data_IF_166692294010
#
_entry.id   IF_166692294010
#
_cell.length_a   1.000
_cell.length_b   1.000
_cell.length_c   1.000
_cell.angle_alpha   90.00
_cell.angle_beta   90.00
_cell.angle_gamma   90.00
#
_symmetry.space_group_name_H-M   'P 1'
#
loop_
_entity.id
_entity.type
_entity.pdbx_description
1 polymer ?
#
# COMPACT_ATOMS: atom_id res chain seq x y z
N UNK A 1 -5.68 -31.73 -35.91
CA UNK A 1 -6.94 -31.84 -35.42
C UNK A 1 -7.19 -31.47 -33.88
N UNK A 2 -7.77 -30.14 -33.52
CA UNK A 2 -8.02 -29.54 -32.72
C UNK A 2 -6.94 -29.60 -31.10
N UNK A 3 -6.46 -27.86 -31.72
CA UNK A 3 -5.33 -27.46 -30.81
C UNK A 3 -6.23 -27.40 -29.34
N UNK A 4 -5.95 -28.17 -28.52
CA UNK A 4 -6.02 -27.71 -27.11
C UNK A 4 -5.42 -26.57 -26.14
N UNK A 5 -4.49 -26.40 -26.62
CA UNK A 5 -3.23 -25.45 -25.99
C UNK A 5 -3.36 -23.78 -26.29
N UNK A 6 -4.67 -23.54 -26.99
CA UNK A 6 -4.83 -22.01 -26.95
C UNK A 6 -5.94 -21.31 -25.95
N UNK A 7 -6.45 -22.29 -25.01
CA UNK A 7 -7.29 -21.53 -23.94
C UNK A 7 -6.39 -21.43 -22.60
N UNK A 8 -5.41 -22.51 -22.11
CA UNK A 8 -5.14 -21.97 -21.18
C UNK A 8 -3.67 -20.88 -20.98
N UNK A 9 -3.41 -20.55 -22.08
CA UNK A 9 -2.47 -19.57 -22.18
C UNK A 9 -2.86 -17.98 -21.70
N UNK A 10 -3.84 -17.70 -22.24
CA UNK A 10 -4.54 -16.46 -21.60
C UNK A 10 -5.12 -16.80 -19.86
N UNK A 11 -5.47 -17.56 -19.44
CA UNK A 11 -6.17 -17.89 -18.35
C UNK A 11 -4.39 -17.86 -17.58
N UNK A 12 -3.47 -17.94 -17.56
CA UNK A 12 -2.33 -18.18 -17.51
C UNK A 12 -1.73 -17.00 -17.01
N UNK A 13 -1.92 -16.04 -17.79
CA UNK A 13 -1.19 -14.85 -18.11
C UNK A 13 -1.86 -13.71 -17.26
N UNK A 14 -3.17 -14.13 -17.19
CA UNK A 14 -4.07 -12.81 -15.96
C UNK A 14 -3.96 -13.46 -14.87
N UNK A 15 -3.69 -14.64 -14.70
CA UNK A 15 -3.14 -15.00 -12.98
C UNK A 15 -2.12 -14.45 -12.43
N UNK A 16 -0.60 -14.31 -13.64
CA UNK A 16 0.05 -13.92 -12.98
C UNK A 16 0.19 -12.36 -12.44
N UNK A 17 -0.56 -12.04 -13.87
CA UNK A 17 -0.80 -10.49 -13.74
C UNK A 17 -1.51 -9.96 -12.45
N UNK A 18 -2.50 -10.82 -12.16
CA UNK A 18 -3.20 -10.81 -10.55
C UNK A 18 -2.12 -10.81 -9.46
N UNK A 19 -1.12 -11.67 -9.33
CA UNK A 19 -0.02 -11.72 -8.48
C UNK A 19 0.99 -10.88 -8.79
N UNK A 20 1.30 -10.62 -9.77
CA UNK A 20 2.05 -9.13 -9.85
C UNK A 20 1.56 -7.90 -10.01
N UNK A 21 0.09 -7.71 -9.44
CA UNK A 21 -0.52 -6.41 -8.96
C UNK A 21 -0.60 -6.56 -7.33
N UNK A 22 -0.87 -8.26 -6.95
CA UNK A 22 -0.97 -8.36 -5.52
C UNK A 22 -0.06 -8.15 -5.00
N UNK A 23 1.62 -8.43 -4.97
CA UNK A 23 2.78 -7.71 -4.77
C UNK A 23 2.92 -6.83 -4.94
N UNK A 24 2.75 -6.30 -5.85
CA UNK A 24 2.60 -4.64 -6.02
C UNK A 24 2.21 -3.94 -4.73
N UNK A 25 0.74 -4.02 -4.74
CA UNK A 25 0.35 -3.81 -3.33
C UNK A 25 0.91 -3.98 -2.22
N UNK A 26 1.11 -5.21 -1.97
CA UNK A 26 1.71 -5.24 -0.86
C UNK A 26 3.14 -4.33 -0.41
N UNK A 27 3.92 -4.49 -1.48
CA UNK A 27 5.46 -4.20 -1.32
C UNK A 27 4.87 -1.95 -0.82
N UNK A 28 3.82 -1.84 -1.42
CA UNK A 28 3.68 0.21 -1.69
C UNK A 28 3.04 -0.37 -0.18
N UNK A 29 2.19 -1.09 0.55
CA UNK A 29 1.87 -0.85 1.71
C UNK A 29 2.40 -0.84 2.45
N UNK A 30 3.92 -2.07 2.22
CA UNK A 30 5.02 -2.18 3.66
C UNK A 30 5.86 -0.67 3.54
N UNK A 31 5.81 -0.21 2.39
CA UNK A 31 6.76 1.52 2.22
C UNK A 31 6.07 2.30 2.83
N UNK A 32 4.40 2.51 3.20
CA UNK A 32 3.58 3.69 3.28
C UNK A 32 3.75 3.40 4.95
N UNK A 33 3.54 1.93 5.50
CA UNK A 33 3.34 1.30 6.52
C UNK A 33 4.90 1.83 7.57
N UNK A 34 6.06 1.65 6.91
CA UNK A 34 7.10 2.22 6.86
C UNK A 34 7.30 3.37 7.40
N UNK A 35 7.48 4.31 6.54
CA UNK A 35 7.30 5.79 6.61
C UNK A 35 6.31 6.25 7.77
N UNK A 36 5.35 5.48 7.22
CA UNK A 36 4.43 6.06 8.95
C UNK A 36 4.99 6.04 10.12
N UNK A 37 5.60 4.84 10.33
CA UNK A 37 6.43 4.38 11.49
C UNK A 37 7.71 5.79 11.89
N UNK A 38 8.37 5.55 10.83
CA UNK A 38 9.05 6.81 11.13
C UNK A 38 9.01 8.83 11.15
N UNK A 39 8.04 8.70 10.39
CA UNK A 39 7.50 10.05 10.95
C UNK A 39 6.91 10.31 11.83
N UNK A 40 6.40 9.17 12.92
CA UNK A 40 5.73 8.97 13.92
C UNK A 40 6.89 9.01 14.59
N UNK A 41 7.76 8.60 14.94
CA UNK A 41 9.06 8.20 15.51
C UNK A 41 9.35 9.69 15.35
N UNK A 42 9.26 10.62 14.32
CA UNK A 42 10.14 12.05 14.54
C UNK A 42 8.96 13.29 15.02
N UNK A 43 7.79 12.76 15.63
CA UNK A 43 6.81 13.20 15.61
C UNK A 43 6.66 13.34 17.30
N UNK A 44 7.35 12.17 17.69
CA UNK A 44 7.40 11.67 19.52
C UNK A 44 8.87 12.44 20.24
N UNK A 45 9.77 12.04 19.06
CA UNK A 45 11.20 12.26 19.94
C UNK A 45 11.58 13.96 20.04
N UNK A 46 11.03 14.77 19.42
CA UNK A 46 11.53 16.27 19.55
C UNK A 46 11.00 17.02 20.56
N UNK A 47 11.82 17.53 21.11
CA UNK A 47 11.30 18.69 21.78
C UNK A 47 10.70 20.11 21.58
N UNK A 48 9.46 19.67 21.56
CA UNK A 48 8.46 20.77 20.75
C UNK A 48 8.51 22.38 21.11
N UNK A 49 8.98 22.33 21.47
CA UNK A 49 9.11 24.15 22.98
C UNK A 49 9.11 25.39 21.42
N UNK A 50 9.49 25.20 20.52
CA UNK A 50 9.47 26.78 19.75
C UNK A 50 7.71 26.40 18.77
N UNK A 51 8.10 27.59 18.52
CA UNK A 51 6.77 28.20 17.46
C UNK A 51 6.77 27.16 16.18
N UNK A 52 7.72 27.21 15.65
CA UNK A 52 8.50 26.59 14.35
C UNK A 52 8.04 25.30 14.45
N UNK A 53 9.16 24.57 15.56
CA UNK A 53 8.88 23.01 15.65
C UNK A 53 7.95 22.98 16.20
N UNK A 54 6.77 23.13 16.56
CA UNK A 54 4.91 23.10 16.91
C UNK A 54 4.22 23.07 15.21
N UNK A 55 4.67 23.89 14.42
CA UNK A 55 4.24 23.30 12.96
C UNK A 55 4.94 22.54 12.30
N UNK A 56 5.69 22.43 12.52
CA UNK A 56 6.42 20.80 11.57
C UNK A 56 6.06 20.04 12.34
N UNK A 57 5.67 19.34 13.73
CA UNK A 57 5.15 18.38 14.24
C UNK A 57 3.59 18.32 14.04
N UNK A 58 2.92 19.63 13.87
CA UNK A 58 1.10 19.19 12.66
C UNK A 58 0.95 18.76 11.78
N UNK A 59 2.74 19.76 10.96
CA UNK A 59 2.50 18.74 9.00
C UNK A 59 3.01 17.06 9.58
N UNK A 60 3.81 16.71 10.63
CA UNK A 60 3.93 15.48 10.67
C UNK A 60 3.00 14.44 11.18
N UNK A 61 2.04 15.13 11.76
CA UNK A 61 0.54 13.94 12.87
C UNK A 61 -0.55 14.23 10.95
N UNK A 62 -0.52 15.07 10.62
CA UNK A 62 -1.04 15.34 9.41
C UNK A 62 -0.63 14.16 8.11
N UNK A 63 1.07 14.25 8.00
CA UNK A 63 1.53 13.15 7.06
C UNK A 63 0.75 12.01 7.77
N UNK A 64 1.35 11.52 8.83
CA UNK A 64 1.04 10.22 9.46
C UNK A 64 -1.12 9.52 9.18
N UNK A 65 -1.44 10.68 9.35
CA UNK A 65 -2.85 10.60 9.41
C UNK A 65 -3.47 10.33 7.42
N UNK A 66 -2.46 11.06 6.33
CA UNK A 66 -2.68 10.79 5.27
C UNK A 66 -2.00 9.55 4.70
N UNK A 67 -0.73 8.93 4.77
CA UNK A 67 -0.09 7.91 4.82
C UNK A 67 -1.33 6.60 5.58
N UNK A 68 -1.87 7.02 6.75
CA UNK A 68 -2.74 5.74 7.23
C UNK A 68 -4.32 5.63 6.50
N UNK A 69 -4.87 6.47 5.75
CA UNK A 69 -5.57 6.78 4.85
C UNK A 69 -4.94 5.88 3.38
N UNK A 70 -3.87 6.38 2.94
CA UNK A 70 -3.20 5.58 1.87
C UNK A 70 -2.64 4.34 2.06
N UNK A 71 -2.97 3.75 3.02
CA UNK A 71 -2.64 2.25 3.30
C UNK A 71 -3.77 1.69 3.22
N UNK A 72 -4.64 2.44 3.80
CA UNK A 72 -5.99 1.89 4.13
C UNK A 72 -6.73 1.12 2.57
N UNK A 73 -6.55 2.07 1.70
CA UNK A 73 -6.99 2.69 0.59
C UNK A 73 -6.20 0.90 -0.32
N UNK A 74 -4.74 1.18 -0.23
CA UNK A 74 -3.77 0.23 -0.79
C UNK A 74 -4.32 -1.38 -0.48
N UNK A 75 -4.43 -1.75 1.32
CA UNK A 75 -5.65 -2.62 1.53
C UNK A 75 -6.73 -3.14 1.33
N UNK A 76 -7.72 -1.63 0.70
CA UNK A 76 -8.90 -2.51 0.14
C UNK A 76 -8.88 -2.90 -0.84
N UNK A 77 -8.02 -2.49 -1.99
CA UNK A 77 -8.11 -2.26 -3.37
C UNK A 77 -7.40 -3.99 -3.74
N UNK A 78 -5.69 -4.57 -2.57
CA UNK A 78 -5.73 -5.73 -2.69
C UNK A 78 -6.75 -6.21 -2.35
N UNK A 79 -7.70 -6.57 -0.96
CA UNK A 79 -8.73 -7.34 -0.98
C UNK A 79 -9.68 -7.23 -1.73
N UNK A 80 -10.09 -6.67 -2.62
CA UNK A 80 -10.87 -6.77 -3.64
C UNK A 80 -10.25 -7.59 -5.20
N UNK A 81 -9.26 -6.86 -5.51
CA UNK A 81 -8.55 -8.28 -6.30
C UNK A 81 -8.17 -9.92 -5.94
N UNK A 82 -7.82 -9.66 -4.75
CA UNK A 82 -7.90 -11.17 -4.35
C UNK A 82 -8.70 -12.11 -4.24
N UNK A 83 -9.77 -11.05 -3.84
CA UNK A 83 -11.42 -11.57 -3.60
C UNK A 83 -12.02 -12.56 -5.57
N UNK A 84 -11.59 -11.23 -6.31
CA UNK A 84 -12.15 -11.60 -7.44
C UNK A 84 -11.48 -12.21 -8.50
N UNK A 85 -10.65 -12.60 -8.02
CA UNK A 85 -9.51 -13.68 -8.31
C UNK A 85 -9.81 -15.24 -7.87
N UNK A 86 -10.40 -15.35 -6.66
CA UNK A 86 -10.83 -16.49 -6.57
C UNK A 86 -12.37 -16.72 -6.97
N UNK A 87 -13.22 -15.55 -7.33
CA UNK A 87 -14.55 -16.10 -8.18
C UNK A 87 -14.72 -16.70 -9.28
#
# INVERSE_FOLDING_TARGET
>A
MYSILSAEAPASEDLWAVFAALRLLDEGADAIASARTEVARLADDAHWETKGVRKLRRALMELCVTLGVEHGELSFVRETIAREAVS
#
